data_IF_060398520201
#
_entry.id   IF_060398520201
#
_cell.length_a   1.000
_cell.length_b   1.000
_cell.length_c   1.000
_cell.angle_alpha   90.00
_cell.angle_beta   90.00
_cell.angle_gamma   90.00
#
_symmetry.space_group_name_H-M   'P 1'
#
loop_
_entity.id
_entity.type
_entity.pdbx_description
1 polymer ?
#
# COMPACT_ATOMS: atom_id res chain seq x y z
N UNK A 1 53.04 -3.66 24.56
CA UNK A 1 54.18 -4.59 23.75
C UNK A 1 52.94 -5.90 24.00
N UNK A 2 52.78 -5.88 22.45
CA UNK A 2 52.25 -7.30 21.45
C UNK A 2 51.35 -7.16 20.99
N UNK A 3 51.76 -6.83 19.76
CA UNK A 3 51.89 -7.95 18.62
C UNK A 3 50.05 -8.35 18.11
N UNK A 4 49.72 -8.07 17.33
CA UNK A 4 49.63 -8.25 16.23
C UNK A 4 49.22 -10.01 15.74
N UNK A 5 48.30 -10.17 15.24
CA UNK A 5 47.55 -11.17 14.43
C UNK A 5 46.69 -10.95 13.60
N UNK A 6 46.81 -10.32 11.89
CA UNK A 6 46.32 -10.35 10.76
C UNK A 6 45.87 -11.92 10.01
N UNK A 7 44.39 -11.93 9.79
CA UNK A 7 44.01 -12.84 9.33
C UNK A 7 43.33 -12.88 8.14
N UNK A 8 44.01 -12.83 7.43
CA UNK A 8 43.43 -12.50 5.43
C UNK A 8 42.70 -13.89 4.95
N UNK A 9 41.60 -14.31 4.73
CA UNK A 9 41.05 -15.10 4.32
C UNK A 9 40.21 -14.51 3.26
N UNK A 10 41.25 -14.61 1.68
CA UNK A 10 40.21 -14.53 0.60
C UNK A 10 39.85 -15.91 -0.10
N UNK A 11 39.19 -15.15 -0.85
CA UNK A 11 38.28 -16.74 -1.94
C UNK A 11 37.01 -17.35 -2.19
N UNK A 12 36.40 -16.70 -3.04
CA UNK A 12 35.36 -17.43 -3.58
C UNK A 12 33.90 -16.76 -4.43
N UNK A 13 34.17 -16.12 -5.72
CA UNK A 13 33.80 -16.30 -6.67
C UNK A 13 33.21 -17.47 -7.29
N UNK A 14 32.04 -17.99 -7.26
CA UNK A 14 31.29 -18.51 -7.75
C UNK A 14 30.04 -17.71 -8.15
N UNK A 15 29.94 -17.75 -9.57
CA UNK A 15 28.92 -16.88 -10.56
C UNK A 15 27.98 -18.21 -10.36
N UNK A 16 26.79 -18.24 -10.68
CA UNK A 16 25.63 -18.97 -11.76
C UNK A 16 24.61 -18.45 -12.11
N UNK A 17 25.00 -18.17 -13.64
CA UNK A 17 24.06 -17.30 -14.70
C UNK A 17 22.70 -18.27 -14.51
N UNK A 18 21.85 -18.20 -14.03
CA UNK A 18 20.37 -18.90 -14.91
C UNK A 18 20.17 -17.99 -15.64
N UNK A 19 19.89 -18.62 -17.32
CA UNK A 19 19.54 -17.84 -18.34
C UNK A 19 17.90 -18.41 -18.44
N UNK A 20 17.13 -17.11 -18.99
CA UNK A 20 16.03 -17.61 -18.77
C UNK A 20 15.38 -18.48 -19.83
N UNK A 21 13.58 -18.66 -19.64
CA UNK A 21 12.97 -19.00 -19.99
C UNK A 21 11.51 -18.46 -20.16
N UNK A 22 11.68 -17.98 -21.78
CA UNK A 22 10.55 -16.91 -22.49
C UNK A 22 10.23 -17.51 -23.12
N UNK A 23 9.57 -18.72 -22.87
CA UNK A 23 8.80 -19.67 -24.07
C UNK A 23 8.04 -18.46 -24.94
N UNK A 24 8.16 -18.33 -26.13
CA UNK A 24 6.98 -17.74 -27.02
C UNK A 24 6.00 -18.33 -27.57
N UNK A 25 5.06 -17.41 -27.59
CA UNK A 25 3.84 -18.46 -28.11
C UNK A 25 3.75 -18.88 -29.47
N UNK A 26 2.91 -19.99 -29.83
CA UNK A 26 3.02 -20.47 -31.17
C UNK A 26 2.16 -19.69 -31.95
N UNK A 27 2.66 -19.19 -33.27
CA UNK A 27 1.94 -18.80 -34.27
C UNK A 27 1.64 -20.18 -35.16
N UNK A 28 0.08 -20.69 -35.27
CA UNK A 28 -0.49 -21.24 -36.11
C UNK A 28 -1.36 -20.56 -36.75
N UNK A 29 -1.60 -19.84 -38.00
CA UNK A 29 -3.02 -20.35 -38.70
C UNK A 29 -2.96 -21.12 -39.81
N UNK A 30 -4.12 -22.03 -40.23
CA UNK A 30 -4.18 -22.18 -41.81
C UNK A 30 -5.58 -21.10 -42.09
N UNK A 31 -5.25 -20.16 -43.26
CA UNK A 31 -6.53 -20.47 -44.05
C UNK A 31 -7.12 -21.20 -44.58
N UNK A 32 -8.56 -21.36 -44.31
CA UNK A 32 -9.47 -22.26 -45.09
C UNK A 32 -10.75 -21.28 -46.11
N UNK A 33 -10.37 -21.32 -47.75
CA UNK A 33 -11.41 -20.76 -48.45
C UNK A 33 -12.62 -21.47 -48.56
N UNK A 34 -13.58 -20.29 -48.65
CA UNK A 34 -14.60 -21.16 -48.93
C UNK A 34 -15.59 -20.46 -49.40
N UNK A 35 -15.95 -19.68 -49.89
CA UNK A 35 -17.07 -19.03 -50.85
C UNK A 35 -17.40 -19.85 -52.30
N UNK A 36 -19.21 -19.98 -52.45
CA UNK A 36 -20.08 -18.64 -52.08
C UNK A 36 -21.71 -19.32 -52.13
N UNK A 37 -22.61 -19.07 -51.68
CA UNK A 37 -23.58 -18.81 -52.22
C UNK A 37 -25.42 -18.24 -51.97
N UNK A 38 -25.32 -17.14 -52.42
CA UNK A 38 -26.91 -16.73 -52.26
C UNK A 38 -27.92 -16.16 -51.15
N UNK A 39 -28.24 -14.64 -51.81
CA UNK A 39 -28.92 -14.43 -51.24
C UNK A 39 -30.20 -14.54 -51.47
N UNK A 40 -31.61 -14.22 -50.88
CA UNK A 40 -32.73 -12.99 -51.17
C UNK A 40 -33.22 -12.50 -49.73
N UNK A 41 -33.98 -11.66 -50.06
CA UNK A 41 -33.84 -10.15 -49.57
C UNK A 41 -35.23 -10.14 -48.18
N UNK A 42 -35.19 -9.31 -47.70
CA UNK A 42 -36.05 -8.42 -47.02
C UNK A 42 -35.97 -8.41 -45.27
N UNK A 43 -36.06 -7.37 -44.74
CA UNK A 43 -36.50 -7.02 -43.44
C UNK A 43 -34.93 -6.10 -42.57
N UNK A 44 -35.76 -4.94 -43.39
CA UNK A 44 -34.99 -3.85 -42.47
C UNK A 44 -35.31 -3.90 -41.07
N UNK A 45 -34.49 -4.51 -40.27
CA UNK A 45 -34.45 -3.78 -38.62
C UNK A 45 -33.40 -3.12 -38.55
N UNK A 46 -33.92 -1.92 -38.14
CA UNK A 46 -32.86 -1.02 -37.80
C UNK A 46 -32.34 -0.98 -36.56
N UNK A 47 -31.05 -1.31 -36.53
CA UNK A 47 -30.23 -1.48 -35.11
C UNK A 47 -30.34 -0.46 -34.35
N UNK A 48 -31.40 -1.32 -33.19
CA UNK A 48 -31.77 -0.25 -31.99
C UNK A 48 -30.29 -0.01 -31.47
N UNK A 49 -29.20 1.37 -30.94
CA UNK A 49 -28.60 1.72 -30.60
C UNK A 49 -28.58 1.39 -29.19
N UNK A 50 -27.40 0.79 -28.82
CA UNK A 50 -27.59 -0.02 -27.26
C UNK A 50 -27.82 1.66 -26.23
N UNK A 51 -28.42 1.61 -25.33
CA UNK A 51 -28.09 3.01 -24.67
C UNK A 51 -26.82 2.99 -24.02
N UNK A 52 -25.93 3.83 -24.39
CA UNK A 52 -25.15 4.80 -23.95
C UNK A 52 -25.23 4.65 -22.31
N UNK A 53 -24.28 3.97 -21.65
CA UNK A 53 -24.65 3.96 -19.77
C UNK A 53 -23.82 5.32 -20.05
N UNK A 54 -24.55 6.35 -19.57
CA UNK A 54 -23.92 7.09 -18.63
C UNK A 54 -22.75 6.80 -17.64
N UNK A 55 -21.18 7.70 -17.73
CA UNK A 55 -20.21 6.87 -16.43
C UNK A 55 -20.73 7.79 -15.12
N UNK A 56 -20.87 6.57 -14.66
CA UNK A 56 -20.96 7.20 -12.92
C UNK A 56 -20.35 8.23 -12.92
N UNK A 57 -21.13 9.01 -12.20
CA UNK A 57 -20.30 10.56 -12.14
C UNK A 57 -20.32 10.41 -10.52
N UNK A 58 -19.18 9.81 -9.88
CA UNK A 58 -17.81 9.81 -8.92
C UNK A 58 -18.12 10.48 -8.07
N UNK A 59 -19.67 11.40 -7.58
CA UNK A 59 -19.48 12.26 -6.18
C UNK A 59 -19.58 11.53 -4.93
N UNK A 60 -18.63 10.56 -4.90
CA UNK A 60 -18.14 10.11 -3.71
C UNK A 60 -18.03 11.18 -2.92
N UNK A 61 -18.95 11.78 -2.36
CA UNK A 61 -18.88 12.62 -1.16
C UNK A 61 -18.57 11.98 -0.10
N UNK A 62 -16.96 11.98 0.29
CA UNK A 62 -16.73 11.10 1.85
C UNK A 62 -17.53 11.36 2.60
N UNK A 63 -18.24 9.92 2.72
CA UNK A 63 -19.21 9.99 4.46
C UNK A 63 -18.60 10.69 5.66
N UNK A 64 -19.32 10.89 6.57
CA UNK A 64 -18.35 11.12 7.65
C UNK A 64 -18.16 10.77 8.56
N UNK A 65 -16.87 10.81 9.17
CA UNK A 65 -15.93 10.12 9.82
C UNK A 65 -16.64 9.51 10.92
N UNK A 66 -17.18 8.27 11.32
CA UNK A 66 -18.13 7.98 12.59
C UNK A 66 -16.92 7.81 13.84
N UNK A 67 -17.47 8.59 15.09
CA UNK A 67 -16.78 8.70 16.24
C UNK A 67 -16.40 6.96 16.65
N UNK A 68 -15.23 6.85 17.01
CA UNK A 68 -14.69 5.49 17.14
C UNK A 68 -14.84 3.91 15.90
N UNK A 69 -14.92 4.51 15.32
CA UNK A 69 -14.90 4.03 13.74
C UNK A 69 -13.17 3.91 13.34
N UNK A 70 -12.69 2.72 12.76
CA UNK A 70 -11.67 2.68 12.41
C UNK A 70 -10.31 3.32 11.80
N UNK A 71 -11.48 4.21 10.69
CA UNK A 71 -11.32 5.51 10.07
C UNK A 71 -10.73 6.92 11.03
N UNK A 72 -11.74 6.86 11.96
CA UNK A 72 -11.38 7.79 13.21
C UNK A 72 -10.21 7.57 13.98
N UNK A 73 -9.43 6.34 14.09
CA UNK A 73 -8.39 5.94 14.88
C UNK A 73 -7.09 6.46 13.74
N UNK A 74 -7.21 6.35 12.40
CA UNK A 74 -6.34 6.42 11.30
C UNK A 74 -6.06 8.27 10.50
N UNK A 75 -7.29 8.91 11.09
CA UNK A 75 -7.02 9.93 10.28
C UNK A 75 -6.24 11.16 11.10
N UNK A 76 -6.40 11.22 12.18
CA UNK A 76 -4.85 12.10 12.90
C UNK A 76 -3.21 11.98 12.13
N UNK A 77 -3.20 11.06 11.81
CA UNK A 77 -1.57 10.54 11.43
C UNK A 77 -1.99 11.30 9.88
N UNK A 78 -2.70 11.78 9.45
CA UNK A 78 -2.18 12.62 8.26
C UNK A 78 -3.12 14.24 8.25
N UNK A 79 -3.71 14.49 9.76
CA UNK A 79 -3.35 15.89 9.93
C UNK A 79 -2.33 16.46 10.65
N UNK A 80 -1.02 15.47 11.09
CA UNK A 80 -0.22 15.83 11.95
C UNK A 80 1.02 14.94 11.45
N UNK A 81 2.06 15.57 10.64
CA UNK A 81 3.52 14.76 10.21
C UNK A 81 3.82 14.22 11.85
N UNK A 82 4.47 12.69 11.58
CA UNK A 82 5.40 12.22 12.37
C UNK A 82 4.56 12.03 13.56
N UNK A 83 3.35 11.40 13.76
CA UNK A 83 2.37 11.20 14.86
C UNK A 83 2.55 9.94 15.03
N UNK A 84 3.07 8.72 14.02
CA UNK A 84 3.12 7.73 14.07
C UNK A 84 4.29 6.93 14.94
N UNK A 85 5.40 8.09 14.80
CA UNK A 85 6.26 7.43 15.70
C UNK A 85 6.61 8.41 16.90
N UNK A 86 5.53 9.09 16.94
CA UNK A 86 5.41 9.67 18.56
C UNK A 86 5.15 8.84 19.39
N UNK A 87 6.31 8.99 20.65
CA UNK A 87 5.90 7.75 21.61
C UNK A 87 4.42 7.91 22.88
N UNK A 88 3.83 9.02 22.32
CA UNK A 88 2.46 9.77 23.42
C UNK A 88 1.07 8.58 22.82
N UNK A 89 1.58 8.39 21.01
CA UNK A 89 0.82 7.87 20.29
C UNK A 89 0.73 6.15 20.42
N UNK A 90 1.61 5.85 21.43
CA UNK A 90 2.03 4.06 21.23
C UNK A 90 0.60 3.43 21.79
N UNK A 91 0.18 4.52 22.56
CA UNK A 91 -1.47 3.70 22.63
C UNK A 91 -2.52 3.05 21.86
N UNK A 92 -2.25 3.80 21.14
CA UNK A 92 -2.94 3.70 19.12
C UNK A 92 -2.38 2.46 18.74
N UNK A 93 -1.25 1.98 19.86
CA UNK A 93 -0.72 0.78 18.35
C UNK A 93 -0.54 -0.51 19.44
N UNK A 94 -1.03 -1.67 19.15
CA UNK A 94 -0.12 -3.15 19.21
C UNK A 94 0.64 -3.89 18.19
N UNK A 95 0.83 -5.39 19.06
CA UNK A 95 1.66 -6.21 18.26
C UNK A 95 0.83 -6.31 16.87
N UNK A 96 1.98 -6.81 15.93
CA UNK A 96 3.60 -6.40 15.92
C UNK A 96 3.93 -5.24 15.69
N UNK A 97 2.67 -3.68 15.22
CA UNK A 97 3.33 -2.71 15.00
C UNK A 97 4.19 -2.01 16.11
N UNK A 98 3.76 -1.97 17.38
CA UNK A 98 3.73 -1.94 18.54
C UNK A 98 5.29 -2.13 18.69
N UNK A 99 5.79 -3.25 18.62
CA UNK A 99 7.01 -3.95 18.86
C UNK A 99 8.34 -3.45 18.18
N UNK A 100 7.90 -2.91 16.83
CA UNK A 100 9.25 -1.84 16.00
C UNK A 100 8.97 -1.30 16.01
N UNK A 101 7.61 -0.43 16.46
CA UNK A 101 7.94 1.16 16.68
C UNK A 101 8.83 1.44 18.27
N UNK A 102 8.22 0.11 19.61
CA UNK A 102 9.33 0.71 20.37
C UNK A 102 10.91 0.22 20.47
N UNK A 103 11.17 -0.89 19.31
CA UNK A 103 12.65 -0.77 19.26
C UNK A 103 12.86 0.39 18.91
N UNK A 104 12.37 0.89 17.90
CA UNK A 104 13.20 1.85 16.77
C UNK A 104 13.10 3.66 17.88
N UNK A 105 12.30 3.82 18.71
CA UNK A 105 12.56 4.27 20.03
C UNK A 105 13.95 3.99 20.87
N UNK A 106 14.00 2.72 21.34
CA UNK A 106 15.14 2.49 21.77
C UNK A 106 16.53 2.75 21.50
N UNK A 107 16.57 2.19 19.71
CA UNK A 107 18.04 2.87 19.17
C UNK A 107 17.83 3.95 18.85
N UNK A 108 16.90 4.91 18.91
CA UNK A 108 17.31 6.55 19.02
C UNK A 108 17.25 7.24 20.28
N UNK A 109 16.87 6.77 21.66
CA UNK A 109 17.18 6.76 22.69
C UNK A 109 18.67 6.76 22.82
N UNK A 110 19.38 5.99 22.09
CA UNK A 110 20.44 5.13 22.73
C UNK A 110 21.61 5.82 22.02
N UNK A 111 21.07 6.68 20.93
CA UNK A 111 21.97 7.00 19.93
C UNK A 111 22.33 6.33 18.83
N UNK A 112 21.73 5.14 18.38
CA UNK A 112 22.38 4.20 17.65
C UNK A 112 21.55 4.51 15.81
N UNK A 113 20.78 5.47 16.09
CA UNK A 113 19.99 5.66 14.62
C UNK A 113 18.75 5.96 14.72
N UNK A 114 18.00 6.24 13.68
CA UNK A 114 16.75 6.02 13.21
C UNK A 114 17.19 4.62 12.47
N UNK A 115 15.50 3.74 12.76
CA UNK A 115 15.45 2.10 12.33
C UNK A 115 14.00 2.66 11.24
N UNK A 116 12.90 3.74 11.63
CA UNK A 116 12.04 3.89 11.10
C UNK A 116 12.04 5.31 10.56
N UNK A 117 11.82 5.74 8.84
CA UNK A 117 11.41 7.00 8.82
C UNK A 117 10.39 7.54 9.35
N UNK A 118 10.35 8.88 9.56
CA UNK A 118 9.63 10.20 10.09
C UNK A 118 8.04 9.97 9.80
N UNK A 119 7.97 9.41 8.10
CA UNK A 119 7.12 9.83 7.62
C UNK A 119 6.28 8.82 6.77
N UNK A 120 6.20 7.45 7.67
CA UNK A 120 5.71 6.36 7.17
C UNK A 120 4.36 6.49 6.80
N UNK A 121 3.93 7.21 7.64
CA UNK A 121 2.07 7.08 7.37
C UNK A 121 1.94 7.99 5.94
N UNK A 122 2.46 9.02 5.16
CA UNK A 122 2.81 9.78 3.99
C UNK A 122 3.68 8.54 3.08
N UNK A 123 3.98 7.61 3.55
CA UNK A 123 4.45 6.76 2.19
C UNK A 123 6.07 7.31 1.87
N UNK A 124 6.63 7.97 3.29
CA UNK A 124 7.96 8.50 3.42
C UNK A 124 8.09 9.85 2.26
N UNK A 125 6.49 10.25 1.76
CA UNK A 125 6.02 11.77 0.63
C UNK A 125 6.52 12.77 2.02
N UNK A 126 6.66 14.05 1.04
CA UNK A 126 7.15 15.42 1.36
C UNK A 126 5.37 15.38 1.89
N UNK A 127 5.12 16.66 3.72
CA UNK A 127 4.41 17.13 3.95
C UNK A 127 3.51 18.14 3.08
N UNK A 128 2.66 17.89 2.50
CA UNK A 128 1.94 19.24 2.11
C UNK A 128 0.40 18.86 2.54
N UNK A 129 0.16 19.75 3.10
CA UNK A 129 -1.19 19.55 4.13
C UNK A 129 -2.35 19.79 2.85
N UNK A 130 -2.61 20.53 2.32
CA UNK A 130 -3.52 21.27 1.16
C UNK A 130 -3.65 20.19 0.10
N UNK A 131 -2.25 19.54 -0.34
CA UNK A 131 -2.52 18.72 -1.44
C UNK A 131 -3.04 17.08 -0.86
N UNK A 132 -2.54 17.16 0.50
CA UNK A 132 -3.45 15.97 1.13
C UNK A 132 -4.55 15.76 1.72
N UNK A 133 -5.21 17.29 2.07
CA UNK A 133 -6.53 17.87 2.16
C UNK A 133 -7.62 17.42 0.89
N UNK A 134 -7.17 18.10 -0.29
CA UNK A 134 -7.76 17.89 -0.92
C UNK A 134 -7.85 17.06 -1.98
N UNK A 135 -6.76 16.06 -1.53
CA UNK A 135 -6.81 14.43 -2.55
C UNK A 135 -7.22 13.40 -1.49
N UNK A 136 -7.12 13.55 0.08
CA UNK A 136 -7.17 12.33 0.61
C UNK A 136 -8.93 11.34 0.78
N UNK A 137 -8.40 10.57 0.31
CA UNK A 137 -9.39 9.44 0.59
C UNK A 137 -9.79 7.90 0.97
N UNK A 138 -11.08 7.71 2.16
CA UNK A 138 -10.56 6.56 2.79
C UNK A 138 -11.63 5.49 2.71
N UNK A 139 -11.45 3.82 2.68
CA UNK A 139 -12.41 3.33 2.59
C UNK A 139 -12.03 2.08 3.51
N UNK A 140 -13.00 1.68 4.50
CA UNK A 140 -13.04 1.06 5.66
C UNK A 140 -13.83 -0.11 5.52
N UNK A 141 -13.41 -1.23 5.54
CA UNK A 141 -13.72 -2.49 5.67
C UNK A 141 -13.48 -3.04 7.12
N UNK A 142 -14.61 -3.96 7.73
CA UNK A 142 -14.54 -4.30 9.24
C UNK A 142 -15.09 -5.24 8.72
N UNK A 143 -14.04 -6.62 9.80
CA UNK A 143 -15.06 -7.80 9.81
C UNK A 143 -14.90 -8.51 11.43
N UNK A 144 -15.69 -8.63 11.74
CA UNK A 144 -16.01 -8.80 13.27
C UNK A 144 -14.68 -7.92 14.03
N UNK A 145 -13.78 -8.12 14.58
CA UNK A 145 -12.48 -7.54 15.46
C UNK A 145 -11.48 -7.18 14.97
N UNK A 146 -11.56 -7.19 13.60
CA UNK A 146 -10.58 -6.67 12.83
C UNK A 146 -10.91 -5.89 12.03
N UNK A 147 -10.06 -4.39 11.52
CA UNK A 147 -10.65 -3.61 10.65
C UNK A 147 -9.51 -3.51 9.51
N UNK A 148 -9.91 -3.20 8.21
CA UNK A 148 -8.58 -2.20 7.01
C UNK A 148 -9.41 -1.07 6.74
N UNK A 149 -8.27 -0.07 6.99
CA UNK A 149 -8.55 1.17 6.27
C UNK A 149 -7.47 1.53 5.24
N UNK A 150 -8.06 2.00 4.15
CA UNK A 150 -7.14 1.86 2.67
C UNK A 150 -7.03 3.52 3.15
N UNK A 151 -5.75 4.06 2.72
CA UNK A 151 -6.06 5.82 2.51
C UNK A 151 -5.30 5.69 1.30
N UNK A 152 -5.49 6.97 0.44
CA UNK A 152 -5.17 7.13 -0.64
C UNK A 152 -5.07 8.77 -0.83
N UNK A 153 -4.20 9.43 -1.08
CA UNK A 153 -3.86 11.02 -1.26
C UNK A 153 -2.75 11.49 -2.34
N UNK A 154 -2.83 12.13 -3.10
CA UNK A 154 -1.47 12.76 -3.71
C UNK A 154 -1.08 13.99 -3.57
N UNK A 155 0.79 13.64 -3.35
CA UNK A 155 1.99 14.92 -3.00
C UNK A 155 2.31 15.17 -4.35
N UNK A 156 2.48 16.17 -4.62
CA UNK A 156 3.47 16.76 -5.95
C UNK A 156 3.16 15.96 -7.22
N UNK A 157 1.80 15.19 -7.53
CA UNK A 157 1.42 14.80 -8.56
C UNK A 157 1.57 13.41 -8.40
N UNK A 158 2.10 12.74 -7.34
CA UNK A 158 2.73 11.19 -7.07
C UNK A 158 1.44 10.98 -6.20
N UNK A 159 0.61 9.76 -7.20
CA UNK A 159 -0.56 9.20 -5.52
C UNK A 159 0.46 8.24 -4.82
N UNK A 160 -0.19 7.92 -3.81
CA UNK A 160 0.32 7.30 -2.67
C UNK A 160 -0.75 6.43 -1.71
N UNK A 161 -0.98 5.29 -2.04
CA UNK A 161 -1.57 4.35 -1.10
C UNK A 161 -1.23 3.72 -0.15
N UNK A 162 -1.78 3.86 0.80
CA UNK A 162 -1.71 2.40 2.29
C UNK A 162 -2.52 2.19 2.70
N UNK A 163 -2.40 0.84 3.60
CA UNK A 163 -3.28 0.03 4.24
C UNK A 163 -3.09 0.07 5.48
N UNK A 164 -4.14 0.67 6.43
CA UNK A 164 -3.88 -0.08 7.69
C UNK A 164 -4.48 -1.10 8.59
N UNK A 165 -3.83 -1.81 9.00
CA UNK A 165 -4.89 -2.99 9.80
C UNK A 165 -5.27 -2.36 11.05
N UNK A 166 -6.16 -3.37 11.43
CA UNK A 166 -6.58 -2.76 13.36
C UNK A 166 -7.58 -4.17 13.57
N UNK A 167 -7.10 -3.85 15.23
CA UNK A 167 -7.96 -5.44 15.44
C UNK A 167 -8.71 -4.50 16.82
N UNK A 168 -9.64 -4.84 17.00
CA UNK A 168 -10.59 -4.39 18.20
C UNK A 168 -10.37 -5.06 19.65
N UNK A 169 -9.46 -4.50 20.33
CA UNK A 169 -9.48 -4.48 22.23
C UNK A 169 -9.88 -4.04 23.04
N UNK A 170 -10.86 -4.80 24.04
CA UNK A 170 -11.33 -3.98 24.65
C UNK A 170 -12.37 -2.94 24.49
N UNK A 171 -12.71 -2.73 23.70
CA UNK A 171 -13.71 -2.36 22.89
C UNK A 171 -13.55 -0.73 21.83
N UNK A 172 -12.26 -0.43 21.77
CA UNK A 172 -11.55 0.29 21.11
C UNK A 172 -10.42 -0.05 19.97
N UNK A 173 -10.50 0.48 19.29
CA UNK A 173 -9.64 0.00 17.37
C UNK A 173 -8.20 0.30 18.61
N UNK A 174 -7.74 -0.87 17.44
CA UNK A 174 -5.95 -0.65 17.77
C UNK A 174 -5.43 -1.10 16.66
N UNK A 175 -4.08 -0.12 16.04
CA UNK A 175 -3.36 -0.88 14.63
C UNK A 175 -2.32 -1.41 15.16
N UNK A 176 -2.57 -2.65 14.33
CA UNK A 176 -1.59 -3.92 14.13
C UNK A 176 -0.34 -3.69 13.06
N UNK A 177 -1.14 -3.25 12.12
CA UNK A 177 0.02 -2.50 11.13
C UNK A 177 -0.08 -1.56 10.60
N UNK A 178 0.95 -0.68 9.63
CA UNK A 178 0.56 0.10 8.53
C UNK A 178 1.87 -0.49 7.31
N UNK A 179 0.95 -0.68 6.11
CA UNK A 179 1.87 -1.13 4.88
C UNK A 179 1.61 -0.13 3.53
N UNK A 180 2.29 0.15 3.00
CA UNK A 180 2.23 1.10 2.10
C UNK A 180 2.27 -0.10 0.65
N UNK A 181 1.34 -0.02 -0.28
CA UNK A 181 0.90 -0.71 -1.57
C UNK A 181 1.64 0.23 -2.58
N UNK A 182 1.80 1.71 -2.62
CA UNK A 182 2.55 2.41 -3.46
C UNK A 182 4.38 1.90 -3.35
N UNK A 183 4.86 1.53 -1.68
CA UNK A 183 6.19 1.93 -1.58
C UNK A 183 6.40 0.21 -1.14
N UNK A 184 5.59 -0.82 -1.33
CA UNK A 184 5.61 -1.92 -1.49
C UNK A 184 6.72 -2.69 0.21
N UNK A 185 6.56 -2.00 0.98
CA UNK A 185 6.93 -2.41 2.30
C UNK A 185 5.48 -2.46 3.92
N UNK A 186 5.72 -3.02 4.44
CA UNK A 186 5.12 -3.16 6.15
C UNK A 186 5.79 -2.96 7.39
N UNK A 187 5.12 -2.02 7.84
CA UNK A 187 6.25 -1.99 9.40
C UNK A 187 5.90 -2.87 9.78
N UNK A 188 5.56 -3.71 10.27
CA UNK A 188 5.66 -5.19 10.79
C UNK A 188 6.69 -5.87 10.08
N UNK A 189 7.56 -5.85 9.28
CA UNK A 189 8.70 -6.49 8.62
C UNK A 189 9.82 -5.73 8.45
N UNK A 190 10.27 -4.41 9.39
CA UNK A 190 11.44 -3.66 10.14
C UNK A 190 11.82 -4.55 11.26
N UNK A 191 12.95 -4.69 11.01
CA UNK A 191 14.07 -5.33 12.00
C UNK A 191 14.81 -4.34 12.51
N UNK A 192 14.33 -3.64 13.44
CA UNK A 192 14.87 -2.67 14.16
C UNK A 192 15.69 -3.10 15.63
N UNK A 193 16.99 -3.48 15.41
CA UNK A 193 18.35 -4.06 15.96
C UNK A 193 18.93 -3.21 16.45
#
# INVERSE_FOLDING_TARGET
LALSTMCLLAVGLSGAAAQGLFGAPPANAPADSGAPSANPPGGAVEPATPPVASPPTDNVSAAPIQPGSPTAVVRPFYDQVNLEVDPSERSHFIDPAKTVLDKSDALRKSGQGECLDPNMALDNADYDKDEIDKSLKTLEAINADQAKVVVAFVVAGNPHRLEWKLKKVGGDWKITDLLSVTGEWALSQYQCE
#
